data_IF_146673896268
#
_entry.id   IF_146673896268
#
_cell.length_a   1.000
_cell.length_b   1.000
_cell.length_c   1.000
_cell.angle_alpha   90.00
_cell.angle_beta   90.00
_cell.angle_gamma   90.00
#
_symmetry.space_group_name_H-M   'P 1'
#
loop_
_entity.id
_entity.type
_entity.pdbx_description
1 polymer ?
#
# COMPACT_ATOMS: atom_id res chain seq x y z
N UNK A 1 -13.04 -50.81 -16.16
CA UNK A 1 -12.66 -49.65 -16.54
C UNK A 1 -14.11 -49.29 -16.85
N UNK A 2 -14.31 -47.94 -16.24
CA UNK A 2 -15.63 -47.26 -16.71
C UNK A 2 -15.44 -47.09 -18.63
N UNK A 3 -14.64 -46.95 -19.14
CA UNK A 3 -14.47 -47.02 -20.57
C UNK A 3 -14.66 -48.28 -21.32
N UNK A 4 -14.85 -49.83 -20.70
CA UNK A 4 -14.98 -50.62 -21.27
C UNK A 4 -14.01 -51.50 -21.02
N UNK A 5 -12.87 -50.81 -21.37
CA UNK A 5 -11.47 -51.83 -21.22
C UNK A 5 -11.18 -52.49 -20.10
N UNK A 6 -10.07 -53.48 -20.72
CA UNK A 6 -9.35 -53.96 -19.56
C UNK A 6 -8.02 -53.62 -19.99
N UNK A 7 -7.10 -53.63 -18.76
CA UNK A 7 -5.68 -53.39 -18.15
C UNK A 7 -5.36 -54.39 -17.08
N UNK A 8 -3.88 -54.73 -17.39
CA UNK A 8 -3.14 -55.29 -16.34
C UNK A 8 -2.88 -54.73 -15.05
N UNK A 9 -3.25 -55.06 -14.09
CA UNK A 9 -2.69 -54.10 -12.51
C UNK A 9 -1.57 -53.72 -12.80
N UNK A 10 -0.50 -54.35 -13.67
CA UNK A 10 0.70 -53.51 -13.56
C UNK A 10 1.21 -52.13 -14.52
N UNK A 11 0.43 -52.67 -15.91
CA UNK A 11 -0.04 -51.25 -16.36
C UNK A 11 -0.28 -49.89 -15.52
N UNK A 12 -1.49 -50.46 -14.59
CA UNK A 12 -2.15 -49.55 -14.60
C UNK A 12 -1.33 -48.98 -13.74
N UNK A 13 -0.58 -49.33 -12.52
CA UNK A 13 0.31 -49.25 -11.65
C UNK A 13 1.35 -48.23 -11.89
N UNK A 14 1.90 -48.57 -12.93
CA UNK A 14 3.01 -47.52 -13.85
C UNK A 14 1.89 -46.61 -14.14
N UNK A 15 0.82 -46.44 -14.93
CA UNK A 15 0.26 -45.45 -15.53
C UNK A 15 -0.02 -44.23 -14.51
N UNK A 16 -0.26 -44.81 -13.22
CA UNK A 16 -1.32 -44.15 -12.26
C UNK A 16 0.53 -43.49 -10.87
N UNK A 17 1.34 -43.86 -11.75
CA UNK A 17 2.71 -43.53 -10.45
C UNK A 17 2.20 -43.47 -9.17
N UNK A 18 1.62 -44.81 -8.85
CA UNK A 18 1.37 -45.47 -7.82
C UNK A 18 2.71 -45.20 -6.62
N UNK A 19 3.85 -45.64 -6.99
CA UNK A 19 4.80 -45.21 -5.81
C UNK A 19 5.39 -43.83 -5.75
N UNK A 20 4.47 -42.69 -6.46
CA UNK A 20 4.65 -41.38 -6.02
C UNK A 20 3.68 -40.91 -4.78
N UNK A 21 3.13 -41.91 -4.50
CA UNK A 21 1.63 -41.97 -3.55
C UNK A 21 1.66 -42.76 -2.50
N UNK A 22 1.90 -43.38 -2.73
CA UNK A 22 2.59 -44.70 -1.52
C UNK A 22 3.67 -45.54 -1.68
N UNK A 23 3.94 -45.41 -0.08
CA UNK A 23 4.89 -46.44 0.46
C UNK A 23 5.26 -47.70 -0.36
N UNK A 24 5.68 -48.41 -0.82
CA UNK A 24 6.26 -49.70 -1.52
C UNK A 24 7.37 -50.35 -0.46
N UNK A 25 6.80 -51.79 0.25
CA UNK A 25 7.42 -52.68 0.46
C UNK A 25 7.84 -54.14 -0.41
N UNK A 26 8.96 -54.58 -1.00
CA UNK A 26 8.84 -55.81 -1.88
C UNK A 26 9.08 -56.70 -1.19
N UNK A 27 7.95 -58.08 -0.97
CA UNK A 27 8.56 -58.87 -0.59
C UNK A 27 9.75 -59.60 -1.32
N UNK A 28 11.21 -60.30 -0.27
CA UNK A 28 12.36 -60.24 -0.88
C UNK A 28 12.17 -61.79 -1.41
N UNK A 29 11.12 -62.26 -0.78
CA UNK A 29 11.02 -63.97 -1.35
C UNK A 29 10.12 -64.01 -2.35
N UNK A 30 8.93 -62.98 -3.02
CA UNK A 30 8.00 -63.26 -3.98
C UNK A 30 8.60 -62.46 -4.85
N UNK A 31 9.45 -61.45 -4.21
CA UNK A 31 9.67 -59.93 -5.50
C UNK A 31 8.02 -58.98 -5.72
N UNK A 32 7.09 -59.62 -5.31
CA UNK A 32 5.52 -58.85 -4.98
C UNK A 32 5.99 -57.31 -4.27
N UNK A 33 5.42 -56.12 -4.71
CA UNK A 33 4.97 -55.21 -4.38
C UNK A 33 3.62 -54.47 -3.67
N UNK A 34 3.85 -54.39 -2.13
CA UNK A 34 3.37 -54.36 -1.66
C UNK A 34 2.60 -52.89 -1.09
N UNK A 35 2.08 -51.72 -1.08
CA UNK A 35 1.66 -50.41 -0.59
C UNK A 35 1.21 -50.70 1.12
N UNK A 36 2.20 -50.16 1.73
CA UNK A 36 1.95 -50.23 3.37
C UNK A 36 1.75 -48.59 4.10
N UNK A 37 2.02 -47.58 3.31
CA UNK A 37 1.71 -46.49 3.62
C UNK A 37 1.70 -45.41 2.70
N UNK A 38 0.98 -44.50 3.25
CA UNK A 38 0.74 -42.93 2.24
C UNK A 38 1.46 -41.87 1.86
N UNK A 39 2.15 -41.58 1.36
CA UNK A 39 2.96 -40.72 0.78
C UNK A 39 2.38 -39.19 1.12
N UNK A 40 3.50 -38.13 0.98
CA UNK A 40 3.14 -36.97 0.88
C UNK A 40 2.64 -36.48 -0.48
N UNK A 41 1.11 -35.72 -1.05
CA UNK A 41 0.90 -35.82 -1.99
C UNK A 41 2.31 -34.79 -3.35
N UNK A 42 2.63 -35.37 -4.49
CA UNK A 42 3.72 -34.85 -4.91
C UNK A 42 3.25 -33.00 -4.79
N UNK A 43 4.49 -32.17 -5.06
CA UNK A 43 4.43 -31.31 -5.04
C UNK A 43 4.19 -30.84 -6.87
N UNK A 44 2.85 -29.76 -7.15
CA UNK A 44 2.71 -29.61 -8.52
C UNK A 44 0.55 -30.46 -8.64
N UNK A 45 0.82 -29.18 -10.28
CA UNK A 45 -0.11 -29.69 -10.96
C UNK A 45 0.09 -31.28 -11.41
N UNK A 46 -1.15 -32.22 -11.19
CA UNK A 46 -1.56 -33.44 -11.46
C UNK A 46 -2.58 -33.10 -12.69
N UNK A 47 -2.52 -33.77 -14.11
CA UNK A 47 -3.39 -34.04 -15.07
C UNK A 47 -3.81 -35.79 -14.35
N UNK A 48 -5.15 -35.57 -15.52
CA UNK A 48 -6.17 -37.26 -15.21
C UNK A 48 -5.17 -38.12 -15.90
N UNK A 49 -5.30 -38.88 -15.78
CA UNK A 49 -4.53 -40.26 -16.32
C UNK A 49 -6.01 -40.83 -17.65
N UNK A 50 -5.31 -40.26 -19.60
CA UNK A 50 -6.48 -41.07 -19.75
C UNK A 50 -6.08 -42.87 -20.18
N UNK A 51 -6.82 -43.50 -20.62
CA UNK A 51 -6.92 -44.42 -21.28
C UNK A 51 -6.26 -44.50 -22.52
N UNK A 52 -5.37 -45.68 -22.32
CA UNK A 52 -4.30 -45.32 -23.68
C UNK A 52 -5.14 -46.23 -24.85
N UNK A 53 -6.17 -46.72 -24.67
CA UNK A 53 -7.07 -47.16 -26.09
C UNK A 53 -7.79 -45.96 -26.26
N UNK A 54 -8.45 -45.32 -25.85
CA UNK A 54 -9.57 -44.86 -26.17
C UNK A 54 -9.71 -43.33 -25.32
N UNK A 55 -8.39 -43.02 -24.89
CA UNK A 55 -8.09 -41.60 -24.04
C UNK A 55 -9.35 -40.98 -23.40
N UNK A 56 -10.72 -41.72 -23.05
CA UNK A 56 -11.00 -41.30 -22.08
C UNK A 56 -10.72 -41.31 -20.69
N UNK A 57 -10.98 -39.97 -19.60
CA UNK A 57 -10.04 -40.37 -18.48
C UNK A 57 -10.34 -41.21 -17.88
N UNK A 58 -9.33 -41.65 -16.54
CA UNK A 58 -9.80 -42.74 -15.79
C UNK A 58 -10.44 -41.95 -14.39
N UNK A 59 -11.34 -41.73 -14.26
CA UNK A 59 -12.43 -41.48 -12.98
C UNK A 59 -12.51 -42.09 -11.93
N UNK A 60 -13.36 -43.15 -12.10
CA UNK A 60 -14.10 -44.40 -11.33
C UNK A 60 -12.87 -45.87 -11.11
N UNK A 61 -11.62 -45.75 -10.21
CA UNK A 61 -11.34 -46.89 -10.02
C UNK A 61 -11.13 -47.02 -8.25
N UNK A 62 -11.12 -47.87 -7.48
CA UNK A 62 -10.96 -47.66 -6.37
C UNK A 62 -9.57 -47.60 -5.55
N UNK A 63 -8.81 -48.58 -5.97
CA UNK A 63 -7.47 -48.67 -6.02
C UNK A 63 -6.28 -47.54 -6.29
N UNK A 64 -7.13 -46.56 -7.02
CA UNK A 64 -6.36 -45.35 -7.57
C UNK A 64 -6.96 -44.34 -7.07
N UNK A 65 -7.82 -44.68 -6.09
CA UNK A 65 -8.25 -43.59 -5.94
C UNK A 65 -8.16 -42.06 -5.49
N UNK A 66 -6.84 -42.07 -4.36
CA UNK A 66 -6.54 -41.01 -4.19
C UNK A 66 -5.68 -40.26 -5.40
N UNK A 67 -4.82 -41.16 -6.23
CA UNK A 67 -4.38 -40.91 -7.69
C UNK A 67 -5.45 -39.76 -8.38
N UNK A 68 -6.29 -40.31 -8.41
CA UNK A 68 -7.75 -40.00 -9.38
C UNK A 68 -8.23 -38.84 -9.09
N UNK A 69 -8.51 -38.95 -7.59
CA UNK A 69 -8.98 -37.53 -6.70
C UNK A 69 -8.39 -36.09 -6.81
N UNK A 70 -6.79 -36.83 -6.31
CA UNK A 70 -5.82 -35.52 -6.59
C UNK A 70 -6.16 -34.96 -7.99
N UNK A 71 -5.79 -35.56 -8.93
CA UNK A 71 -5.91 -35.45 -10.28
C UNK A 71 -6.75 -34.11 -10.58
N UNK A 72 -8.18 -35.19 -10.48
CA UNK A 72 -9.84 -34.05 -10.62
C UNK A 72 -9.55 -32.99 -9.64
N UNK A 73 -8.99 -32.94 -8.22
CA UNK A 73 -9.23 -31.29 -7.71
C UNK A 73 -8.20 -30.73 -8.37
N UNK A 74 -7.02 -30.78 -8.82
CA UNK A 74 -5.98 -29.91 -9.46
C UNK A 74 -6.64 -29.70 -10.56
N UNK A 75 -7.36 -30.16 -11.51
CA UNK A 75 -8.14 -29.64 -12.59
C UNK A 75 -8.86 -28.66 -12.76
N UNK A 76 -9.84 -28.70 -11.57
CA UNK A 76 -10.85 -27.88 -11.00
C UNK A 76 -10.45 -27.02 -10.16
N UNK A 77 -8.80 -27.10 -9.64
CA UNK A 77 -8.16 -25.74 -8.83
C UNK A 77 -7.75 -24.89 -9.99
N UNK A 78 -7.11 -25.72 -11.07
CA UNK A 78 -6.50 -24.83 -12.24
C UNK A 78 -7.58 -23.91 -12.82
N UNK A 79 -9.26 -24.62 -13.49
CA UNK A 79 -9.95 -24.43 -13.57
C UNK A 79 -10.54 -22.86 -13.48
N UNK A 80 -10.32 -22.44 -12.32
CA UNK A 80 -11.01 -21.99 -11.02
C UNK A 80 -9.91 -20.55 -11.37
N UNK A 81 -8.54 -20.89 -11.17
CA UNK A 81 -7.87 -19.93 -11.35
C UNK A 81 -7.47 -19.14 -12.46
N UNK A 82 -8.24 -20.42 -13.57
CA UNK A 82 -8.25 -19.28 -14.75
C UNK A 82 -8.74 -18.82 -15.20
N UNK A 83 -10.07 -18.71 -14.19
CA UNK A 83 -11.84 -17.86 -14.44
C UNK A 83 -11.37 -16.86 -13.61
N UNK A 84 -10.26 -16.82 -12.65
CA UNK A 84 -10.01 -15.64 -11.22
C UNK A 84 -8.72 -14.71 -12.50
N UNK A 85 -7.94 -15.48 -12.80
CA UNK A 85 -7.18 -14.66 -13.68
C UNK A 85 -7.51 -13.79 -15.01
N UNK A 86 -8.29 -14.22 -15.53
CA UNK A 86 -9.26 -13.79 -16.58
C UNK A 86 -10.35 -12.53 -15.89
N UNK A 87 -10.41 -12.83 -14.95
CA UNK A 87 -11.52 -11.70 -14.01
C UNK A 87 -10.78 -10.62 -13.64
N UNK A 88 -9.58 -11.01 -13.20
CA UNK A 88 -8.41 -9.61 -12.49
C UNK A 88 -8.27 -9.20 -14.17
N UNK A 89 -7.49 -10.01 -15.05
CA UNK A 89 -7.70 -8.72 -16.42
C UNK A 89 -8.06 -7.88 -16.87
N UNK A 90 -9.46 -8.57 -16.78
CA UNK A 90 -10.87 -7.38 -17.64
C UNK A 90 -10.58 -6.53 -16.64
N UNK A 91 -10.59 -6.36 -15.19
CA UNK A 91 -10.76 -5.55 -14.13
C UNK A 91 -9.88 -4.57 -14.00
N UNK A 92 -8.38 -4.92 -14.95
CA UNK A 92 -6.79 -4.07 -15.32
C UNK A 92 -7.43 -3.63 -16.05
N UNK A 93 -7.96 -3.80 -17.20
CA UNK A 93 -8.14 -3.44 -18.58
C UNK A 93 -8.92 -2.21 -18.13
N UNK A 94 -9.50 -1.92 -16.98
CA UNK A 94 -11.16 -1.08 -17.03
C UNK A 94 -10.40 0.08 -15.99
N UNK A 95 -8.85 -0.47 -15.73
CA UNK A 95 -8.21 0.35 -14.69
C UNK A 95 -7.24 0.94 -15.49
N UNK A 96 -6.66 0.50 -16.06
CA UNK A 96 -5.79 1.80 -17.55
C UNK A 96 -7.31 2.36 -18.30
N UNK A 97 -7.87 2.11 -18.55
CA UNK A 97 -9.18 3.63 -19.36
C UNK A 97 -9.17 4.24 -18.12
N UNK A 98 -9.74 3.64 -16.86
CA UNK A 98 -9.75 5.27 -15.94
C UNK A 98 -8.75 5.93 -15.49
N UNK A 99 -7.79 5.52 -15.53
CA UNK A 99 -6.16 6.32 -15.38
C UNK A 99 -5.92 7.47 -16.28
N UNK A 100 -6.18 6.57 -17.87
CA UNK A 100 -6.30 7.26 -19.21
C UNK A 100 -7.32 8.47 -18.76
N UNK A 101 -8.09 7.94 -18.79
CA UNK A 101 -9.30 9.08 -18.60
C UNK A 101 -8.98 10.27 -17.47
N UNK A 102 -8.96 9.79 -16.19
CA UNK A 102 -8.66 10.60 -15.04
C UNK A 102 -7.34 11.72 -15.02
N UNK A 103 -5.92 11.15 -16.30
CA UNK A 103 -4.97 11.69 -16.64
C UNK A 103 -5.65 12.95 -17.68
N UNK A 104 -6.14 12.88 -18.42
CA UNK A 104 -6.77 13.87 -19.60
C UNK A 104 -7.97 14.54 -18.69
N UNK A 105 -8.37 14.67 -17.63
CA UNK A 105 -9.38 15.57 -17.38
C UNK A 105 -8.29 16.38 -15.82
N UNK A 106 -7.09 15.56 -15.71
CA UNK A 106 -6.37 16.15 -14.75
C UNK A 106 -5.90 17.85 -14.31
N UNK A 107 -5.71 18.40 -15.41
CA UNK A 107 -5.28 19.65 -15.80
C UNK A 107 -5.98 20.68 -15.74
N UNK A 108 -7.17 20.36 -16.61
CA UNK A 108 -8.38 20.99 -16.38
C UNK A 108 -8.87 20.92 -15.05
N UNK A 109 -9.14 20.09 -14.05
CA UNK A 109 -9.52 19.57 -12.76
C UNK A 109 -8.91 20.90 -12.07
N UNK A 110 -7.67 20.69 -11.86
CA UNK A 110 -6.49 21.77 -11.27
C UNK A 110 -6.52 22.90 -11.60
N UNK A 111 -7.04 23.11 -12.67
CA UNK A 111 -7.12 24.62 -12.87
C UNK A 111 -8.27 25.37 -12.64
N UNK A 112 -9.59 24.44 -12.53
CA UNK A 112 -10.75 24.84 -12.04
C UNK A 112 -10.91 25.21 -10.67
N UNK A 113 -10.35 24.08 -9.68
CA UNK A 113 -10.17 23.72 -8.37
C UNK A 113 -9.81 25.48 -8.29
N UNK A 114 -7.87 25.59 -9.09
CA UNK A 114 -7.11 26.94 -7.84
C UNK A 114 -8.10 28.14 -8.31
N UNK A 115 -9.21 27.88 -9.17
CA UNK A 115 -10.13 29.47 -9.12
C UNK A 115 -11.09 29.76 -8.21
N UNK A 116 -11.16 28.47 -7.28
CA UNK A 116 -12.60 28.75 -6.46
C UNK A 116 -11.34 29.28 -5.16
N UNK A 117 -12.15 30.05 -4.45
CA UNK A 117 -11.50 30.61 -3.11
C UNK A 117 -11.43 29.59 -2.25
N UNK A 118 -10.45 29.98 -1.22
CA UNK A 118 -9.83 29.27 -0.24
C UNK A 118 -10.53 29.35 0.98
N UNK A 119 -11.72 28.15 1.58
CA UNK A 119 -11.96 28.26 2.79
C UNK A 119 -11.42 27.85 3.91
N UNK A 120 -10.51 28.72 4.56
CA UNK A 120 -9.65 28.53 5.48
C UNK A 120 -10.51 27.86 6.81
N UNK A 121 -9.96 26.62 7.41
CA UNK A 121 -10.34 25.92 8.70
C UNK A 121 -9.31 27.06 9.69
N UNK A 122 -9.59 27.20 11.21
CA UNK A 122 -8.61 27.23 12.27
C UNK A 122 -8.16 26.44 12.99
N UNK A 123 -8.36 24.60 12.37
CA UNK A 123 -7.79 23.40 12.79
C UNK A 123 -8.53 22.61 12.17
N UNK A 124 -7.53 20.79 12.90
CA UNK A 124 -8.09 19.83 12.34
C UNK A 124 -9.72 19.29 12.48
N UNK A 125 -9.83 18.78 11.54
CA UNK A 125 -11.64 18.34 11.83
C UNK A 125 -11.52 17.50 13.08
N UNK A 126 -12.81 17.34 13.92
CA UNK A 126 -13.18 16.53 14.56
C UNK A 126 -12.62 14.95 14.34
N UNK A 127 -11.58 14.53 15.32
CA UNK A 127 -11.51 13.06 15.57
C UNK A 127 -12.59 11.99 15.45
N UNK A 128 -13.63 12.58 16.15
CA UNK A 128 -14.74 11.53 16.34
C UNK A 128 -15.40 11.12 14.51
N UNK A 129 -15.50 12.55 13.70
CA UNK A 129 -15.66 12.98 12.17
C UNK A 129 -14.51 12.28 11.20
N UNK A 130 -13.41 12.38 11.62
CA UNK A 130 -12.61 12.33 10.79
C UNK A 130 -12.54 10.13 10.61
N UNK A 131 -13.02 10.09 9.35
CA UNK A 131 -13.65 8.44 9.32
C UNK A 131 -12.36 7.84 8.42
N UNK A 132 -11.76 8.36 8.09
CA UNK A 132 -10.30 7.38 7.00
C UNK A 132 -8.90 7.03 8.67
N UNK A 133 -8.55 7.74 8.92
CA UNK A 133 -7.71 6.94 10.37
C UNK A 133 -8.56 6.42 11.42
N UNK A 134 -9.83 6.07 11.21
CA UNK A 134 -10.61 4.80 12.11
C UNK A 134 -10.40 2.82 11.68
N UNK A 135 -9.39 3.50 10.25
CA UNK A 135 -9.23 1.72 9.51
C UNK A 135 -7.77 1.46 9.93
N UNK A 136 -7.86 0.09 11.39
CA UNK A 136 -6.45 -0.04 11.36
C UNK A 136 -6.22 -1.65 11.40
N UNK A 137 -7.39 -2.06 10.70
CA UNK A 137 -7.55 -3.72 10.93
C UNK A 137 -7.60 -4.68 9.84
N UNK A 138 -7.04 -5.62 9.28
CA UNK A 138 -6.90 -5.93 8.29
C UNK A 138 -8.05 -7.03 7.87
N UNK A 139 -9.31 -6.88 8.96
CA UNK A 139 -10.74 -7.29 8.30
C UNK A 139 -11.30 -6.17 8.13
N UNK A 140 -11.35 -4.89 8.47
CA UNK A 140 -12.33 -3.83 8.39
C UNK A 140 -12.62 -4.00 6.91
N UNK A 141 -14.00 -3.79 6.79
CA UNK A 141 -13.99 -3.44 5.35
C UNK A 141 -13.87 -2.13 4.85
N UNK A 142 -13.31 -1.61 4.21
CA UNK A 142 -12.96 -0.11 3.33
C UNK A 142 -14.65 0.58 3.01
N UNK A 143 -14.88 1.75 3.92
CA UNK A 143 -16.41 2.68 3.44
C UNK A 143 -15.91 3.25 2.67
N UNK A 144 -16.79 3.47 1.70
CA UNK A 144 -16.61 4.29 0.17
C UNK A 144 -17.48 5.48 0.79
N UNK A 145 -17.96 5.92 2.07
CA UNK A 145 -18.49 6.47 2.64
C UNK A 145 -17.83 8.49 2.28
N UNK A 146 -16.09 8.23 3.42
CA UNK A 146 -15.70 9.18 3.08
C UNK A 146 -15.11 10.26 2.27
N UNK A 147 -15.01 9.58 0.88
CA UNK A 147 -14.49 10.13 -1.05
C UNK A 147 -15.50 10.94 -0.86
N UNK A 148 -16.88 10.95 -0.64
CA UNK A 148 -17.57 11.59 -1.53
C UNK A 148 -18.75 12.55 0.05
N UNK A 149 -18.19 13.15 0.62
CA UNK A 149 -18.46 13.29 2.01
C UNK A 149 -17.41 14.33 2.71
N UNK A 150 -16.71 15.21 1.56
CA UNK A 150 -15.31 15.99 1.79
C UNK A 150 -15.75 17.16 2.62
N UNK A 151 -17.36 18.04 2.11
CA UNK A 151 -17.41 19.57 2.95
C UNK A 151 -18.14 19.30 4.16
N UNK A 152 -18.76 18.24 4.23
CA UNK A 152 -18.83 17.76 6.01
C UNK A 152 -17.92 17.49 6.76
N UNK A 153 -17.06 16.51 6.64
CA UNK A 153 -16.00 16.11 7.22
C UNK A 153 -14.79 17.21 7.00
N UNK A 154 -13.85 17.61 6.02
CA UNK A 154 -13.08 18.33 5.87
C UNK A 154 -12.87 19.65 6.10
N UNK A 155 -14.67 20.32 5.34
CA UNK A 155 -14.77 21.55 5.44
C UNK A 155 -13.77 22.35 3.82
N UNK A 156 -14.35 21.33 2.99
CA UNK A 156 -14.05 21.41 1.40
C UNK A 156 -14.86 21.95 1.03
N UNK A 157 -15.30 23.28 -0.30
CA UNK A 157 -16.08 23.78 -0.50
C UNK A 157 -17.17 22.91 -1.41
N UNK A 158 -18.27 23.17 -1.38
CA UNK A 158 -18.58 22.10 -2.03
C UNK A 158 -18.93 21.99 -3.66
N UNK A 159 -17.87 23.36 -4.10
CA UNK A 159 -17.68 23.11 -5.73
C UNK A 159 -16.93 22.32 -5.88
N UNK A 160 -15.50 22.77 -5.26
CA UNK A 160 -14.47 21.82 -5.19
C UNK A 160 -14.77 20.40 -4.80
N UNK A 161 -15.79 19.81 -4.16
CA UNK A 161 -16.43 18.43 -3.75
C UNK A 161 -16.73 17.44 -4.53
N UNK A 162 -17.98 18.56 -5.83
CA UNK A 162 -18.46 18.11 -6.89
C UNK A 162 -17.55 17.87 -8.24
N UNK A 163 -16.81 18.63 -8.15
CA UNK A 163 -15.43 18.80 -9.45
C UNK A 163 -14.74 17.24 -9.02
N UNK A 164 -14.28 17.22 -7.77
CA UNK A 164 -13.12 16.32 -7.23
C UNK A 164 -13.75 14.37 -7.40
N UNK A 165 -15.34 14.88 -7.18
CA UNK A 165 -16.42 13.61 -7.33
C UNK A 165 -16.51 13.24 -8.79
N UNK A 166 -16.76 14.44 -9.41
CA UNK A 166 -16.42 13.77 -10.83
C UNK A 166 -15.28 12.85 -11.73
N UNK A 167 -13.65 13.61 -11.34
CA UNK A 167 -12.61 13.20 -11.36
C UNK A 167 -12.53 11.45 -10.70
N UNK A 168 -12.64 11.35 -9.99
CA UNK A 168 -12.61 10.53 -8.72
C UNK A 168 -13.44 9.43 -9.16
N UNK A 169 -14.83 9.24 -9.76
CA UNK A 169 -15.56 8.40 -10.13
C UNK A 169 -15.51 7.22 -10.63
N UNK A 170 -14.68 7.28 -11.69
CA UNK A 170 -14.47 5.80 -12.11
C UNK A 170 -13.21 5.29 -11.76
N UNK A 171 -12.32 5.77 -10.97
CA UNK A 171 -11.42 5.09 -9.83
C UNK A 171 -11.92 4.45 -8.68
N UNK A 172 -12.74 5.51 -7.84
CA UNK A 172 -13.50 5.10 -7.15
C UNK A 172 -14.75 3.52 -7.19
N UNK A 173 -14.97 3.71 -8.31
CA UNK A 173 -15.83 2.21 -9.13
C UNK A 173 -14.60 1.07 -9.25
N UNK A 174 -13.26 1.40 -9.95
CA UNK A 174 -12.00 0.42 -9.90
C UNK A 174 -11.77 -0.50 -8.97
N UNK A 175 -11.96 0.61 -7.98
CA UNK A 175 -11.24 0.10 -6.28
C UNK A 175 -12.40 -0.64 -5.53
N UNK A 176 -13.91 -0.56 -5.77
CA UNK A 176 -14.98 -1.15 -5.04
C UNK A 176 -15.04 -2.75 -6.11
N UNK A 177 -14.39 -2.84 -7.67
CA UNK A 177 -14.25 -4.25 -7.96
C UNK A 177 -13.48 -4.75 -7.64
N UNK A 178 -11.82 -4.05 -7.74
CA UNK A 178 -10.86 -5.18 -6.74
C UNK A 178 -11.24 -5.71 -5.64
N UNK A 179 -11.78 -4.59 -4.96
CA UNK A 179 -12.69 -4.71 -3.56
C UNK A 179 -13.28 -6.15 -3.47
N UNK A 180 -14.44 -6.19 -4.43
CA UNK A 180 -15.22 -7.51 -4.21
C UNK A 180 -14.48 -9.04 -4.68
N UNK A 181 -13.83 -8.74 -6.09
CA UNK A 181 -12.68 -9.70 -6.30
C UNK A 181 -11.80 -9.46 -5.11
N UNK A 182 -11.32 -9.24 -4.11
CA UNK A 182 -10.74 -9.55 -2.88
C UNK A 182 -11.98 -10.36 -1.99
N UNK A 183 -12.45 -10.03 -2.09
CA UNK A 183 -13.79 -10.77 -1.22
C UNK A 183 -13.90 -12.13 -1.52
N UNK A 184 -14.30 -11.79 -2.55
CA UNK A 184 -14.86 -13.24 -3.65
C UNK A 184 -13.55 -14.12 -3.51
N UNK A 185 -12.46 -13.90 -3.42
CA UNK A 185 -11.11 -14.81 -3.62
C UNK A 185 -10.90 -15.26 -2.31
N UNK A 186 -11.25 -14.46 -1.10
CA UNK A 186 -11.11 -14.71 0.42
C UNK A 186 -11.98 -15.36 1.31
N UNK A 187 -13.45 -15.59 -0.08
CA UNK A 187 -14.35 -16.74 0.35
C UNK A 187 -14.13 -17.37 -0.54
N UNK A 188 -13.70 -17.94 -1.30
CA UNK A 188 -13.82 -18.90 -2.27
C UNK A 188 -13.95 -20.66 -2.05
N UNK A 189 -14.54 -20.95 -3.19
CA UNK A 189 -15.06 -22.54 -2.61
C UNK A 189 -13.15 -23.61 -2.61
N UNK A 190 -12.58 -22.48 -3.09
CA UNK A 190 -11.19 -23.35 -2.67
C UNK A 190 -10.42 -23.08 -1.45
N UNK A 191 -10.28 -21.93 -0.89
CA UNK A 191 -10.23 -21.65 0.42
C UNK A 191 -10.97 -22.32 1.66
N UNK A 192 -12.19 -22.60 1.36
CA UNK A 192 -13.52 -22.74 2.09
C UNK A 192 -12.69 -24.35 2.45
N UNK A 193 -12.57 -25.18 1.22
CA UNK A 193 -12.20 -26.15 1.30
C UNK A 193 -10.83 -26.73 2.29
N UNK A 194 -10.10 -25.60 1.43
CA UNK A 194 -8.64 -25.55 2.49
C UNK A 194 -8.64 -25.50 4.25
N UNK A 195 -9.72 -24.51 4.41
CA UNK A 195 -9.87 -24.24 5.26
C UNK A 195 -10.26 -25.24 6.46
N UNK A 196 -11.31 -26.21 5.65
CA UNK A 196 -12.03 -27.27 6.33
C UNK A 196 -11.10 -28.53 6.21
N UNK A 197 -10.07 -28.73 5.63
CA UNK A 197 -9.17 -29.52 5.45
C UNK A 197 -8.27 -29.61 6.52
N UNK A 198 -7.79 -27.83 7.00
CA UNK A 198 -6.37 -28.29 7.82
C UNK A 198 -7.41 -28.11 8.99
N UNK A 199 -8.58 -27.68 9.15
CA UNK A 199 -8.99 -28.34 10.69
C UNK A 199 -9.55 -29.17 10.93
N UNK A 200 -10.00 -29.94 9.85
CA UNK A 200 -9.89 -31.54 9.90
C UNK A 200 -9.14 -32.35 10.20
N UNK A 201 -7.87 -31.74 10.22
CA UNK A 201 -6.69 -32.18 10.04
C UNK A 201 -6.11 -32.16 11.59
N UNK A 202 -6.04 -30.63 11.92
CA UNK A 202 -5.91 -30.24 12.99
C UNK A 202 -6.69 -30.65 14.12
N UNK A 203 -7.71 -31.15 13.82
CA UNK A 203 -8.37 -31.67 14.86
C UNK A 203 -8.22 -33.44 15.27
N UNK A 204 -7.75 -33.94 14.32
CA UNK A 204 -7.42 -35.58 14.58
C UNK A 204 -5.89 -35.53 15.28
N UNK A 205 -5.17 -34.45 14.76
CA UNK A 205 -3.81 -34.18 15.28
C UNK A 205 -3.53 -34.50 16.96
N UNK A 206 -4.86 -33.24 17.29
CA UNK A 206 -4.93 -32.49 18.40
C UNK A 206 -6.07 -33.35 19.33
N UNK A 207 -6.88 -34.40 18.83
CA UNK A 207 -7.82 -35.22 19.76
C UNK A 207 -6.82 -36.33 20.28
N UNK A 208 -7.15 -36.43 21.67
CA UNK A 208 -6.42 -37.36 22.75
C UNK A 208 -6.10 -38.67 22.22
N UNK A 209 -5.69 -39.39 22.01
CA UNK A 209 -5.35 -40.93 21.74
C UNK A 209 -5.15 -42.27 22.68
N UNK A 210 -5.78 -42.86 23.20
CA UNK A 210 -6.04 -43.85 24.13
C UNK A 210 -4.70 -44.68 23.30
N UNK A 211 -3.97 -45.24 24.09
CA UNK A 211 -3.13 -46.13 23.71
C UNK A 211 -3.64 -47.28 24.45
N UNK A 212 -3.70 -48.75 24.24
CA UNK A 212 -4.52 -49.54 24.57
C UNK A 212 -3.30 -50.66 25.46
N UNK A 213 -2.14 -50.41 24.80
CA UNK A 213 -0.78 -51.46 24.94
C UNK A 213 -0.15 -50.88 26.07
N UNK A 214 0.10 -49.36 26.03
CA UNK A 214 0.64 -48.83 27.36
C UNK A 214 -0.26 -48.26 28.67
N UNK A 215 -1.34 -48.37 28.38
CA UNK A 215 -2.60 -48.02 28.76
C UNK A 215 -2.68 -46.13 29.58
N UNK A 216 -2.06 -45.49 28.62
CA UNK A 216 -1.82 -43.89 28.88
C UNK A 216 -2.47 -43.16 27.74
N UNK A 217 -3.38 -42.04 28.29
CA UNK A 217 -3.49 -41.17 27.48
C UNK A 217 -2.30 -40.20 26.44
N UNK A 218 -2.28 -40.72 25.54
CA UNK A 218 -1.10 -39.45 24.55
C UNK A 218 -1.81 -38.45 24.09
N UNK A 219 -1.17 -37.44 25.06
CA UNK A 219 -1.49 -35.79 24.40
C UNK A 219 -0.10 -35.33 23.42
N UNK A 220 -1.03 -35.67 21.74
CA UNK A 220 0.00 -35.34 21.07
C UNK A 220 0.30 -33.56 20.75
N UNK A 221 0.30 -33.27 22.09
CA UNK A 221 0.62 -31.48 22.11
C UNK A 221 2.03 -31.55 22.47
N UNK A 222 2.37 -32.66 23.41
CA UNK A 222 3.32 -32.60 24.45
C UNK A 222 4.59 -32.27 23.52
N UNK A 223 5.02 -30.90 23.97
CA UNK A 223 6.31 -30.44 23.27
C UNK A 223 6.67 -29.43 21.81
N UNK A 224 4.95 -29.24 21.19
CA UNK A 224 4.30 -29.19 20.47
C UNK A 224 3.96 -28.02 19.97
N UNK A 225 4.02 -26.60 19.32
CA UNK A 225 3.44 -25.43 19.65
C UNK A 225 1.92 -25.26 18.57
N UNK A 226 0.91 -24.74 18.48
CA UNK A 226 -0.19 -24.38 18.06
C UNK A 226 0.33 -24.50 16.70
N UNK A 227 0.96 -23.24 16.54
CA UNK A 227 1.81 -23.24 15.00
C UNK A 227 2.06 -24.28 14.32
N UNK A 228 3.20 -24.73 15.04
CA UNK A 228 4.07 -26.33 14.30
C UNK A 228 3.12 -26.91 13.83
N UNK A 229 1.90 -27.68 14.67
CA UNK A 229 0.85 -28.50 14.60
C UNK A 229 0.09 -27.81 13.30
N UNK A 230 -0.48 -26.42 13.19
CA UNK A 230 -0.93 -26.28 12.19
C UNK A 230 -0.26 -26.03 10.57
N UNK A 231 1.22 -25.78 10.58
CA UNK A 231 2.13 -26.03 9.19
C UNK A 231 2.06 -27.29 9.05
N UNK A 232 2.50 -28.42 9.84
CA UNK A 232 2.00 -29.85 9.84
C UNK A 232 1.17 -29.64 9.09
N UNK A 233 -0.12 -29.36 9.34
CA UNK A 233 -1.64 -29.71 8.93
C UNK A 233 -1.44 -29.35 7.19
N UNK A 234 -0.86 -28.09 7.37
CA UNK A 234 -0.84 -27.54 5.55
C UNK A 234 -0.39 -28.14 5.08
N UNK A 235 1.35 -28.79 5.56
CA UNK A 235 2.39 -29.24 4.20
C UNK A 235 1.14 -30.66 3.87
N UNK A 236 0.45 -31.54 5.06
CA UNK A 236 0.00 -33.08 4.98
C UNK A 236 -1.88 -32.91 4.08
N UNK A 237 -2.07 -31.57 3.90
CA UNK A 237 -3.46 -31.42 3.46
C UNK A 237 -3.10 -31.41 1.42
N UNK A 238 -1.81 -31.09 0.93
CA UNK A 238 -1.53 -30.98 -0.24
C UNK A 238 -1.83 -30.05 -1.12
N UNK A 239 -2.26 -28.93 -0.69
CA UNK A 239 -2.99 -27.49 -1.44
C UNK A 239 -2.16 -26.73 -1.11
N UNK A 240 -2.82 -25.49 -1.82
CA UNK A 240 -1.55 -24.41 -2.07
C UNK A 240 -1.58 -23.77 -0.44
N UNK A 241 0.13 -23.15 -0.17
CA UNK A 241 -0.23 -23.03 1.40
C UNK A 241 -1.48 -21.65 2.20
N UNK A 242 -2.03 -20.96 1.34
CA UNK A 242 -3.17 -20.01 1.77
C UNK A 242 -3.93 -20.23 1.25
N UNK A 243 -4.43 -21.90 0.46
CA UNK A 243 -5.76 -22.29 0.01
C UNK A 243 -6.11 -21.50 -1.18
N UNK A 244 -5.92 -19.93 -1.38
CA UNK A 244 -6.37 -18.92 -2.29
C UNK A 244 -6.22 -19.67 -4.12
N UNK A 245 -5.59 -20.66 -4.33
CA UNK A 245 -5.88 -20.88 -5.25
C UNK A 245 -5.33 -20.14 -6.81
N UNK A 246 -4.50 -19.22 -6.49
CA UNK A 246 -3.69 -18.60 -7.37
C UNK A 246 -3.62 -16.92 -6.20
N UNK A 247 -2.76 -16.27 -7.24
CA UNK A 247 -2.05 -14.83 -7.27
C UNK A 247 -3.53 -13.85 -6.92
N UNK A 248 -4.75 -13.95 -7.11
CA UNK A 248 -5.48 -13.31 -7.87
C UNK A 248 -6.39 -12.57 -6.07
N UNK A 249 -6.28 -13.21 -5.06
CA UNK A 249 -6.40 -12.49 -3.99
C UNK A 249 -5.44 -11.25 -3.24
N UNK A 250 -3.99 -11.77 -3.61
CA UNK A 250 -3.16 -11.02 -3.43
C UNK A 250 -3.30 -9.39 -4.20
N UNK A 251 -3.08 -9.92 -6.05
CA UNK A 251 -3.07 -9.22 -7.06
C UNK A 251 -4.64 -8.10 -6.78
N UNK A 252 -5.94 -8.38 -6.11
CA UNK A 252 -7.11 -7.35 -5.96
C UNK A 252 -6.62 -6.71 -4.94
N UNK A 253 -5.75 -7.15 -3.98
CA UNK A 253 -5.08 -6.45 -3.07
C UNK A 253 -4.46 -5.28 -3.25
N UNK A 254 -3.13 -5.86 -3.97
CA UNK A 254 -2.50 -4.65 -4.50
C UNK A 254 -3.15 -3.24 -5.43
N UNK A 255 -4.04 -4.30 -6.38
CA UNK A 255 -4.58 -2.91 -7.52
C UNK A 255 -5.43 -2.27 -6.74
N UNK A 256 -6.12 -2.50 -5.69
CA UNK A 256 -7.28 -1.95 -4.43
C UNK A 256 -6.13 -0.38 -3.87
N UNK A 257 -4.80 -1.17 -3.70
CA UNK A 257 -3.84 0.27 -2.72
C UNK A 257 -3.25 1.06 -4.35
N UNK A 258 -3.27 0.04 -5.13
CA UNK A 258 -2.35 1.20 -6.59
C UNK A 258 -3.50 2.44 -6.88
N UNK A 259 -5.13 2.37 -6.83
CA UNK A 259 -6.17 2.99 -7.08
C UNK A 259 -6.05 4.14 -5.86
N UNK A 260 -5.76 3.42 -4.48
CA UNK A 260 -5.91 4.73 -3.78
C UNK A 260 -4.64 5.03 -3.73
N UNK A 261 -3.43 4.83 -4.50
CA UNK A 261 -2.13 5.96 -4.49
C UNK A 261 -2.47 6.52 -5.88
N UNK A 262 -3.23 6.34 -6.71
CA UNK A 262 -3.79 7.37 -7.59
C UNK A 262 -4.48 8.10 -7.16
N UNK A 263 -5.53 8.16 -6.47
CA UNK A 263 -6.32 9.18 -5.70
C UNK A 263 -5.61 9.90 -5.11
N UNK A 264 -4.64 9.23 -4.34
CA UNK A 264 -3.90 10.14 -3.62
C UNK A 264 -2.72 11.08 -4.07
N UNK A 265 -2.29 10.95 -5.60
CA UNK A 265 -1.61 11.75 -6.45
C UNK A 265 -2.03 12.71 -6.97
N UNK A 266 -3.67 12.76 -6.95
CA UNK A 266 -4.49 13.48 -7.49
C UNK A 266 -4.89 14.72 -6.28
N UNK A 267 -5.34 14.38 -5.12
CA UNK A 267 -5.28 14.95 -3.92
C UNK A 267 -4.16 15.81 -3.33
N UNK A 268 -2.88 14.70 -3.42
CA UNK A 268 -1.84 15.89 -3.01
C UNK A 268 -1.58 16.78 -4.33
N UNK A 269 -1.53 16.81 -5.42
CA UNK A 269 -1.41 17.72 -6.19
C UNK A 269 -2.83 19.23 -6.01
N UNK A 270 -3.76 18.64 -5.53
CA UNK A 270 -4.72 20.26 -5.24
C UNK A 270 -3.98 20.50 -4.24
N UNK A 271 -3.07 19.60 -2.91
CA UNK A 271 -2.69 20.63 -1.92
C UNK A 271 -1.63 20.84 -2.32
N UNK A 272 -1.15 20.79 -3.28
CA UNK A 272 -0.02 22.04 -3.86
C UNK A 272 -0.77 22.89 -4.61
N UNK A 273 -1.77 23.34 -4.60
CA UNK A 273 -2.56 24.60 -5.48
C UNK A 273 -3.58 25.58 -4.23
N UNK A 274 -3.20 24.73 -3.40
CA UNK A 274 -4.53 25.32 -2.71
C UNK A 274 -3.47 25.41 -0.69
N UNK A 275 -4.21 26.35 -0.20
CA UNK A 275 -3.20 26.97 1.12
C UNK A 275 -3.51 25.82 1.91
N UNK A 276 -2.33 26.18 2.51
CA UNK A 276 -2.20 24.54 4.06
C UNK A 276 -3.41 24.59 4.94
N UNK A 277 -4.32 26.14 5.16
CA UNK A 277 -5.17 25.92 6.07
C UNK A 277 -6.29 25.62 5.64
N UNK A 278 -6.66 24.96 4.12
CA UNK A 278 -7.17 24.79 3.24
C UNK A 278 -7.85 22.95 3.85
N UNK A 279 -9.15 22.46 3.92
CA UNK A 279 -9.40 21.11 4.29
C UNK A 279 -8.30 20.22 3.31
N UNK A 280 -7.70 20.47 2.16
CA UNK A 280 -7.50 19.76 1.52
C UNK A 280 -6.16 19.35 2.07
N UNK A 281 -5.80 19.41 2.83
CA UNK A 281 -4.38 19.42 3.83
C UNK A 281 -4.73 18.10 4.43
N UNK A 282 -5.89 18.05 5.49
CA UNK A 282 -6.68 17.59 6.42
C UNK A 282 -7.04 15.71 5.65
N UNK A 283 -7.12 16.23 4.44
CA UNK A 283 -8.45 15.37 3.81
C UNK A 283 -6.65 14.54 3.32
N UNK A 284 -5.91 14.85 2.54
CA UNK A 284 -4.35 14.41 2.25
C UNK A 284 -3.92 14.07 3.59
N UNK A 285 -3.61 14.15 4.50
CA UNK A 285 -2.67 13.76 5.92
C UNK A 285 -3.66 12.30 5.82
N UNK A 286 -5.15 12.48 6.26
CA UNK A 286 -5.71 11.12 6.57
C UNK A 286 -5.65 10.05 4.95
N UNK A 287 -5.78 10.72 3.84
CA UNK A 287 -5.61 9.54 3.04
C UNK A 287 -4.35 8.87 2.93
N UNK A 288 -3.54 9.57 3.04
CA UNK A 288 -2.13 9.23 3.39
C UNK A 288 -2.04 8.09 4.51
N UNK A 289 -2.72 8.23 5.44
CA UNK A 289 -2.35 7.50 6.80
C UNK A 289 -3.15 6.15 6.23
N UNK A 290 -4.36 6.06 5.75
CA UNK A 290 -5.17 5.46 5.02
C UNK A 290 -4.34 4.22 4.02
N UNK A 291 -3.92 4.95 3.15
CA UNK A 291 -2.90 4.46 1.62
C UNK A 291 -1.76 3.38 2.86
N UNK A 292 -1.14 4.17 3.63
CA UNK A 292 -0.22 3.22 4.66
C UNK A 292 -0.78 1.90 5.34
N UNK A 293 -1.96 1.82 5.75
CA UNK A 293 -2.43 0.71 6.43
C UNK A 293 -2.95 0.18 4.95
N UNK A 294 -3.38 0.20 4.15
CA UNK A 294 -3.65 -0.65 3.11
C UNK A 294 -2.32 -0.83 2.73
N UNK A 295 -1.08 -0.29 2.52
CA UNK A 295 0.25 -0.86 1.99
C UNK A 295 0.88 -1.88 3.36
N UNK A 296 0.62 -1.50 3.90
CA UNK A 296 1.25 -2.85 5.50
C UNK A 296 0.15 -4.18 5.28
N UNK A 297 -1.17 -4.24 5.25
CA UNK A 297 -2.06 -5.31 4.54
C UNK A 297 -1.19 -5.61 3.89
N UNK A 298 -1.19 -5.56 2.44
CA UNK A 298 -0.68 -6.10 1.22
C UNK A 298 0.96 -6.66 1.80
N UNK A 299 1.20 -5.94 2.32
CA UNK A 299 2.80 -6.28 2.89
C UNK A 299 2.56 -7.58 3.72
N UNK A 300 2.12 -7.57 4.78
CA UNK A 300 1.60 -8.57 5.65
C UNK A 300 0.96 -10.32 4.43
N UNK A 301 -0.38 -9.91 3.88
CA UNK A 301 -1.04 -10.70 3.01
C UNK A 301 0.44 -11.27 1.95
N UNK A 302 1.38 -10.60 1.53
CA UNK A 302 2.60 -10.87 0.97
C UNK A 302 3.25 -12.00 1.37
N UNK A 303 3.99 -11.46 2.58
CA UNK A 303 4.92 -12.24 3.48
C UNK A 303 4.49 -12.99 4.03
N UNK A 304 3.21 -13.31 4.35
CA UNK A 304 2.30 -15.13 4.69
C UNK A 304 2.36 -15.71 3.82
N UNK A 305 1.87 -15.04 2.18
CA UNK A 305 1.35 -15.72 1.09
C UNK A 305 2.86 -16.00 0.43
N UNK A 306 4.11 -16.00 0.86
CA UNK A 306 5.46 -16.08 -0.10
C UNK A 306 5.03 -15.71 -1.50
N UNK A 307 4.50 -14.56 -1.41
CA UNK A 307 4.26 -13.69 -2.86
C UNK A 307 5.16 -12.20 -2.99
N UNK A 308 6.90 -12.92 -3.17
CA UNK A 308 7.34 -12.49 -3.17
C UNK A 308 7.22 -10.62 -3.99
N UNK A 309 6.75 -11.25 -5.32
CA UNK A 309 6.72 -9.81 -5.90
C UNK A 309 5.67 -8.63 -5.90
N UNK A 310 4.66 -8.94 -4.73
CA UNK A 310 3.97 -8.32 -4.11
C UNK A 310 4.18 -7.90 -2.90
N UNK A 311 5.77 -8.24 -1.73
CA UNK A 311 6.24 -7.83 -1.19
C UNK A 311 6.93 -6.66 -2.15
N UNK A 312 8.08 -6.97 -2.62
CA UNK A 312 8.42 -6.12 -3.37
C UNK A 312 7.92 -4.64 -3.35
N UNK A 313 6.70 -4.98 -4.16
CA UNK A 313 5.97 -3.43 -4.70
C UNK A 313 4.94 -3.47 -3.28
N UNK A 314 4.69 -3.84 -2.59
CA UNK A 314 4.21 -3.02 -0.82
C UNK A 314 5.21 -2.30 -0.67
N UNK A 315 6.32 -2.64 -0.56
CA UNK A 315 7.62 -1.82 0.30
C UNK A 315 7.70 -0.70 -0.52
N UNK A 316 7.43 -0.61 -2.46
CA UNK A 316 8.05 0.57 -2.85
C UNK A 316 6.40 1.66 -2.55
N UNK A 317 5.12 1.26 -2.76
CA UNK A 317 4.34 1.97 -1.86
C UNK A 317 4.34 2.48 -0.56
N UNK A 318 4.92 1.72 0.24
CA UNK A 318 5.36 2.16 1.48
C UNK A 318 6.24 3.34 1.20
N UNK A 319 7.36 3.13 0.79
CA UNK A 319 8.04 4.62 0.65
C UNK A 319 7.52 5.57 -0.20
N UNK A 320 6.92 5.49 -1.20
CA UNK A 320 5.85 6.63 -1.60
C UNK A 320 5.50 7.31 -1.02
N UNK A 321 4.43 6.35 -0.28
CA UNK A 321 3.82 7.23 0.88
C UNK A 321 4.48 7.95 2.00
N UNK A 322 5.55 7.05 2.50
CA UNK A 322 6.18 7.85 3.55
C UNK A 322 7.03 9.45 2.87
N UNK A 323 7.60 9.39 1.88
CA UNK A 323 7.72 10.09 0.90
C UNK A 323 6.69 11.81 1.04
N UNK A 324 5.90 10.72 0.38
CA UNK A 324 4.49 11.80 0.49
C UNK A 324 4.25 12.38 1.65
N UNK A 325 4.29 11.93 2.76
CA UNK A 325 3.76 12.22 4.30
C UNK A 325 5.36 13.25 4.84
N UNK A 326 6.60 13.26 4.34
CA UNK A 326 7.65 13.85 4.90
C UNK A 326 7.31 15.37 3.63
N UNK A 327 6.97 15.34 3.08
CA UNK A 327 6.75 16.38 1.66
C UNK A 327 5.23 17.23 2.20
N UNK A 328 4.41 16.28 2.85
CA UNK A 328 2.93 17.46 3.47
C UNK A 328 3.56 17.77 5.27
N UNK A 329 4.57 17.06 5.69
CA UNK A 329 5.38 17.83 6.89
C UNK A 329 6.02 19.40 6.70
N UNK A 330 6.18 19.21 5.20
CA UNK A 330 7.47 20.13 4.55
C UNK A 330 6.88 21.31 4.31
N UNK A 331 5.30 20.99 4.10
CA UNK A 331 4.46 22.17 3.53
C UNK A 331 4.53 22.90 4.81
N UNK A 332 4.01 22.64 6.16
CA UNK A 332 3.85 23.49 7.51
C UNK A 332 5.23 24.45 7.63
N UNK A 333 4.72 25.47 8.02
CA UNK A 333 6.20 26.66 8.55
C UNK A 333 6.55 25.46 9.61
N UNK A 334 8.18 26.04 10.17
CA UNK A 334 8.42 25.10 11.33
C UNK A 334 8.01 25.74 12.20
N UNK A 335 7.88 24.99 13.18
CA UNK A 335 7.14 25.38 14.96
C UNK A 335 8.35 26.20 15.50
N UNK A 336 8.00 27.46 16.12
CA UNK A 336 8.55 28.29 17.10
C UNK A 336 8.76 27.55 18.39
N UNK A 337 8.08 26.76 19.02
CA UNK A 337 8.27 25.76 20.20
C UNK A 337 9.47 24.79 20.15
N UNK A 338 10.23 24.53 20.54
CA UNK A 338 11.03 23.67 20.65
C UNK A 338 11.22 22.23 20.64
N UNK A 339 9.96 21.97 21.23
CA UNK A 339 9.16 20.30 21.79
C UNK A 339 8.36 20.28 20.51
N UNK A 340 7.71 20.90 19.99
CA UNK A 340 7.32 20.68 18.48
C UNK A 340 8.35 20.61 17.50
N UNK A 341 9.27 21.62 17.64
CA UNK A 341 10.05 21.38 16.39
C UNK A 341 10.56 20.06 16.79
N UNK A 342 11.09 19.51 18.11
CA UNK A 342 11.82 18.19 17.91
C UNK A 342 10.63 17.01 17.65
N UNK A 343 9.85 17.24 18.14
CA UNK A 343 8.51 16.30 17.89
C UNK A 343 8.55 15.82 16.37
N UNK A 344 8.81 17.28 15.41
CA UNK A 344 8.66 17.52 14.08
C UNK A 344 10.09 16.64 13.61
N UNK A 345 11.30 16.83 13.81
CA UNK A 345 12.59 16.28 13.10
C UNK A 345 12.15 14.98 13.73
N UNK A 346 11.93 14.04 15.05
CA UNK A 346 11.81 12.96 15.06
C UNK A 346 10.70 12.30 14.58
N UNK A 347 9.13 12.44 14.23
CA UNK A 347 8.64 12.19 12.76
C UNK A 347 9.36 11.87 11.41
N UNK A 348 10.12 13.10 10.98
CA UNK A 348 10.52 13.10 9.66
C UNK A 348 11.94 11.83 10.15
N UNK A 349 12.28 11.50 10.77
CA UNK A 349 13.48 10.50 11.09
C UNK A 349 12.63 9.28 11.16
N UNK A 350 11.85 8.96 11.91
CA UNK A 350 11.59 7.47 11.96
C UNK A 350 10.91 7.11 10.74
N UNK A 351 10.24 8.08 9.85
CA UNK A 351 9.35 8.32 8.36
C UNK A 351 10.98 7.75 7.33
N UNK A 352 12.21 8.14 7.41
CA UNK A 352 13.03 8.09 6.44
C UNK A 352 13.90 6.84 7.05
N UNK A 353 14.07 6.57 8.45
CA UNK A 353 14.59 5.07 8.94
C UNK A 353 14.16 3.95 8.32
N UNK A 354 12.65 4.27 7.98
CA UNK A 354 11.49 3.04 7.94
C UNK A 354 11.53 3.15 6.29
N UNK A 355 11.67 4.00 5.32
CA UNK A 355 11.58 4.14 4.04
C UNK A 355 13.68 3.17 3.91
N UNK A 356 14.39 3.93 4.69
CA UNK A 356 15.92 2.92 4.70
C UNK A 356 15.73 1.50 4.71
N UNK A 357 14.97 1.45 5.62
CA UNK A 357 14.92 -0.52 5.66
C UNK A 357 14.47 -1.08 4.14
N UNK A 358 13.45 -0.46 3.80
CA UNK A 358 12.41 -0.76 2.59
C UNK A 358 13.43 -1.11 1.24
N UNK A 359 14.20 -0.12 1.15
CA UNK A 359 15.14 0.18 0.11
C UNK A 359 16.72 -0.13 0.31
N UNK A 360 16.86 -1.01 1.53
CA UNK A 360 18.03 -1.88 1.66
C UNK A 360 17.33 -3.65 1.14
N UNK A 361 15.76 -3.90 1.82
CA UNK A 361 15.14 -4.98 1.90
C UNK A 361 15.01 -5.46 0.22
N UNK A 362 14.59 -4.23 -0.63
CA UNK A 362 14.40 -4.10 -1.90
C UNK A 362 15.48 -4.86 -2.57
N UNK A 363 16.87 -4.07 -2.16
CA UNK A 363 18.69 -4.22 -2.69
C UNK A 363 18.77 -5.90 -2.90
N UNK A 364 18.46 -6.39 -1.29
CA UNK A 364 18.79 -7.64 -1.05
C UNK A 364 17.80 -8.96 -1.02
N UNK A 365 16.70 -8.90 -1.06
CA UNK A 365 15.72 -9.56 -0.94
C UNK A 365 14.15 -9.53 -2.54
N UNK A 366 14.67 -8.64 -3.45
CA UNK A 366 13.75 -8.49 -4.77
C UNK A 366 14.12 -9.42 -5.38
N UNK A 367 12.95 -9.94 -5.89
CA UNK A 367 13.07 -11.09 -7.10
C UNK A 367 13.65 -10.48 -8.50
N UNK A 368 14.68 -11.42 -9.18
CA UNK A 368 15.51 -11.38 -10.30
C UNK A 368 14.49 -10.88 -11.23
N UNK A 369 13.25 -11.39 -11.69
CA UNK A 369 12.68 -10.68 -12.67
C UNK A 369 11.96 -9.33 -12.92
N UNK A 370 12.15 -8.25 -11.49
CA UNK A 370 11.70 -7.60 -10.95
C UNK A 370 12.58 -6.04 -10.61
N UNK A 371 13.40 -6.70 -10.24
CA UNK A 371 14.92 -6.09 -9.39
C UNK A 371 15.70 -4.52 -9.95
N UNK A 372 15.51 -4.76 -11.32
CA UNK A 372 15.53 -3.73 -12.41
C UNK A 372 14.91 -2.76 -11.99
N UNK A 373 13.77 -2.72 -12.36
CA UNK A 373 12.65 -2.34 -12.43
C UNK A 373 12.33 -1.25 -10.62
N UNK A 374 12.48 -2.43 -9.60
CA UNK A 374 11.99 -2.68 -8.49
C UNK A 374 13.45 -0.90 -7.87
N UNK A 375 14.35 -1.59 -8.28
CA UNK A 375 16.11 -0.71 -7.53
C UNK A 375 15.86 0.52 -8.31
N UNK A 376 15.50 0.88 -9.09
CA UNK A 376 15.45 2.10 -10.48
C UNK A 376 13.83 3.37 -9.59
N UNK A 377 13.23 2.60 -9.33
CA UNK A 377 12.00 3.48 -8.56
C UNK A 377 12.23 3.56 -7.21
N UNK A 378 12.77 2.87 -6.55
CA UNK A 378 13.43 2.73 -4.72
C UNK A 378 14.59 3.71 -4.91
N UNK A 379 15.44 4.09 -5.39
CA UNK A 379 16.49 4.95 -5.87
C UNK A 379 16.08 6.24 -6.09
N UNK A 380 14.94 6.75 -7.18
CA UNK A 380 13.63 7.55 -7.34
C UNK A 380 13.16 7.94 -6.39
N UNK A 381 12.90 7.26 -5.38
CA UNK A 381 12.18 7.58 -4.33
C UNK A 381 13.14 7.73 -2.88
N UNK A 382 14.29 7.65 -3.19
CA UNK A 382 15.46 7.81 -1.92
C UNK A 382 16.00 9.23 -1.99
N UNK A 383 15.89 9.94 -3.55
CA UNK A 383 16.33 11.05 -4.25
C UNK A 383 15.42 12.05 -3.91
N UNK A 384 13.86 11.18 -3.74
CA UNK A 384 12.90 12.47 -3.31
C UNK A 384 12.59 12.48 -2.05
N UNK A 385 13.16 11.28 -1.21
CA UNK A 385 12.84 11.49 0.36
C UNK A 385 14.20 12.54 0.48
N UNK A 386 15.23 12.13 0.25
CA UNK A 386 16.16 13.19 0.67
C UNK A 386 16.26 14.69 0.12
N UNK A 387 15.30 15.24 -0.68
CA UNK A 387 14.44 16.43 -0.85
C UNK A 387 13.86 16.65 -0.50
N UNK A 388 12.84 15.75 0.45
CA UNK A 388 11.78 15.80 1.01
C UNK A 388 11.84 16.76 2.75
N UNK A 389 12.86 15.85 2.95
CA UNK A 389 13.70 15.63 4.58
C UNK A 389 14.41 17.33 4.62
N UNK A 390 15.14 17.65 3.59
CA UNK A 390 15.75 18.97 3.67
C UNK A 390 14.28 20.04 3.67
N UNK A 391 13.81 20.10 3.11
CA UNK A 391 12.33 21.28 3.28
C UNK A 391 11.84 21.08 4.43
N UNK A 392 11.18 19.83 4.91
CA UNK A 392 10.94 19.47 5.75
C UNK A 392 11.51 20.26 7.46
N UNK A 393 12.43 19.58 7.22
CA UNK A 393 13.90 20.78 8.46
C UNK A 393 14.31 22.13 8.25
N UNK A 394 13.24 22.30 7.20
CA UNK A 394 14.06 24.17 6.70
C UNK A 394 15.58 24.35 6.52
N UNK A 395 15.96 23.19 5.87
CA UNK A 395 17.16 23.39 5.19
C UNK A 395 17.82 23.14 3.59
N UNK A 396 16.43 23.65 3.18
CA UNK A 396 16.54 24.15 1.72
C UNK A 396 16.90 25.36 1.68
N UNK A 397 17.45 25.18 0.34
CA UNK A 397 18.50 26.88 -0.49
C UNK A 397 16.59 27.07 -0.66
N UNK A 398 17.13 28.51 -0.57
CA UNK A 398 16.13 29.70 -0.88
C UNK A 398 15.27 29.15 -2.57
N UNK A 399 13.97 29.17 -2.39
CA UNK A 399 13.69 29.11 -3.41
C UNK A 399 13.01 30.35 -3.91
N UNK A 400 12.92 31.75 -4.59
CA UNK A 400 12.28 32.58 -4.72
C UNK A 400 10.93 32.48 -4.61
N UNK A 401 9.89 33.23 -3.61
CA UNK A 401 8.68 33.19 -3.71
C UNK A 401 8.03 33.06 -4.58
N UNK A 402 7.21 32.49 -5.38
CA UNK A 402 6.06 32.59 -6.28
C UNK A 402 5.52 34.16 -6.06
N UNK A 403 5.41 34.82 -6.82
CA UNK A 403 3.81 35.76 -7.14
C UNK A 403 3.21 35.55 -5.91
N UNK A 404 2.01 34.51 -6.48
CA UNK A 404 0.83 34.33 -5.73
C UNK A 404 1.14 34.32 -4.06
N UNK A 405 2.44 33.75 -3.54
CA UNK A 405 3.16 33.62 -2.46
C UNK A 405 3.20 35.04 -1.99
N UNK A 406 3.91 35.63 -2.54
CA UNK A 406 4.04 36.95 -2.21
C UNK A 406 2.95 38.22 -2.16
N UNK A 407 1.96 38.23 -2.96
CA UNK A 407 1.03 38.28 -2.92
C UNK A 407 0.05 38.44 -1.12
N UNK A 408 -0.04 37.03 -1.54
CA UNK A 408 -0.72 36.38 0.31
C UNK A 408 0.45 37.26 1.19
N UNK A 409 1.58 36.86 1.79
CA UNK A 409 2.00 37.48 2.56
C UNK A 409 2.55 39.17 2.13
N UNK A 410 2.21 40.00 1.49
CA UNK A 410 1.86 41.22 0.99
C UNK A 410 0.48 41.28 2.09
N UNK A 411 -0.40 40.86 1.79
CA UNK A 411 -1.35 40.76 1.83
C UNK A 411 -2.10 40.62 3.73
N UNK A 412 -1.32 39.46 4.07
CA UNK A 412 -1.59 39.47 5.41
C UNK A 412 -0.38 40.56 6.61
N UNK A 413 1.11 40.63 5.89
CA UNK A 413 1.63 41.87 6.55
C UNK A 413 0.77 43.26 6.28
N UNK A 414 0.35 43.43 5.53
CA UNK A 414 -0.35 45.18 5.07
C UNK A 414 -0.96 45.14 6.25
N UNK A 415 -2.22 44.38 6.32
CA UNK A 415 -2.72 44.85 7.70
C UNK A 415 -2.61 45.47 8.57
N UNK A 416 -1.14 44.80 8.84
CA UNK A 416 -0.72 45.17 10.42
C UNK A 416 0.02 46.11 10.45
N UNK A 417 0.61 46.85 8.70
CA UNK A 417 1.59 47.55 8.90
C UNK A 417 1.04 48.76 8.21
N UNK A 418 0.13 49.29 8.54
CA UNK A 418 -0.59 50.38 8.18
C UNK A 418 -0.13 51.72 7.53
N UNK A 419 0.58 51.41 6.27
CA UNK A 419 0.91 51.99 5.57
C UNK A 419 2.53 52.83 5.94
N UNK A 420 3.45 52.35 7.19
CA UNK A 420 4.02 53.01 7.47
C UNK A 420 5.37 51.69 7.49
N UNK A 421 5.63 50.96 6.74
CA UNK A 421 6.59 49.81 6.94
C UNK A 421 7.09 49.52 5.51
N UNK A 422 8.65 49.40 5.31
CA UNK A 422 9.20 48.85 4.39
C UNK A 422 9.78 47.57 4.04
N UNK A 423 10.06 46.85 3.08
CA UNK A 423 10.59 46.02 2.78
C UNK A 423 11.76 45.63 2.78
N UNK A 424 12.45 44.78 2.66
CA UNK A 424 13.98 44.74 2.51
C UNK A 424 14.39 43.13 2.90
N UNK A 425 16.09 42.90 2.14
CA UNK A 425 16.18 42.14 1.88
C UNK A 425 17.80 41.43 2.61
N UNK A 426 17.85 40.54 3.10
CA UNK A 426 19.17 40.20 4.06
C UNK A 426 20.45 39.64 2.87
N UNK A 427 21.48 39.65 3.45
CA UNK A 427 22.57 39.82 2.37
C UNK A 427 22.37 38.35 1.29
N UNK A 428 21.37 37.52 2.05
CA UNK A 428 21.58 35.86 1.42
C UNK A 428 20.06 36.25 0.73
N UNK A 429 19.26 37.07 0.42
CA UNK A 429 18.32 37.31 -0.13
C UNK A 429 16.78 37.38 0.09
N UNK A 430 16.46 37.15 2.00
CA UNK A 430 15.32 36.63 2.36
C UNK A 430 14.69 37.84 3.10
N UNK A 431 13.33 38.22 2.36
CA UNK A 431 12.72 39.28 2.48
C UNK A 431 12.34 39.27 3.78
N UNK A 432 12.11 40.54 4.53
CA UNK A 432 11.74 40.58 5.65
C UNK A 432 11.05 42.40 5.44
N UNK A 433 10.24 42.53 6.70
CA UNK A 433 9.62 44.09 7.36
C UNK A 433 10.28 45.05 8.40
N UNK A 434 10.60 45.90 7.95
CA UNK A 434 10.41 46.99 9.50
C UNK A 434 8.88 47.70 9.13
N UNK A 435 8.13 47.33 10.41
CA UNK A 435 7.05 47.84 10.74
C UNK A 435 6.64 49.35 11.05
N UNK A 436 7.48 50.10 11.60
CA UNK A 436 7.35 50.71 12.54
C UNK A 436 8.54 52.42 11.99
N UNK A 437 8.16 53.46 11.38
CA UNK A 437 8.90 54.61 10.82
C UNK A 437 9.85 53.74 9.52
N UNK A 438 9.30 52.96 9.05
CA UNK A 438 10.19 52.17 8.24
C UNK A 438 11.85 52.15 7.74
N UNK A 439 12.69 52.41 8.68
CA UNK A 439 13.84 52.89 9.07
C UNK A 439 14.58 51.77 10.09
N UNK A 440 15.34 51.28 9.83
CA UNK A 440 15.88 50.64 10.88
C UNK A 440 16.62 51.45 12.41
N UNK A 441 15.65 50.89 13.26
CA UNK A 441 16.45 51.37 14.67
C UNK A 441 16.68 50.14 15.30
N UNK A 442 16.70 49.03 15.30
CA UNK A 442 17.42 47.83 15.43
C UNK A 442 17.69 47.10 14.92
N UNK A 443 18.61 46.57 15.65
CA UNK A 443 19.76 45.42 15.05
C UNK A 443 18.54 44.15 15.04
N UNK A 444 18.88 43.11 14.32
CA UNK A 444 18.23 41.70 14.61
C UNK A 444 19.39 40.50 13.59
N UNK A 445 18.57 39.63 13.60
CA UNK A 445 19.07 38.58 12.63
C UNK A 445 17.91 38.08 11.39
N UNK A 446 18.34 37.64 10.46
CA UNK A 446 17.46 36.87 9.73
C UNK A 446 17.07 35.61 9.94
N UNK A 447 15.75 35.16 10.40
CA UNK A 447 15.32 33.69 11.23
C UNK A 447 15.43 32.82 10.16
N UNK A 448 15.74 33.16 8.73
CA UNK A 448 15.87 32.52 7.87
C UNK A 448 17.22 31.57 7.89
N UNK A 449 18.11 32.91 7.81
CA UNK A 449 19.71 32.57 7.43
C UNK A 449 20.94 32.83 8.56
N UNK A 450 19.96 33.41 9.44
CA UNK A 450 20.72 33.88 10.82
C UNK A 450 22.17 35.31 10.30
N UNK A 451 21.85 35.98 9.17
CA UNK A 451 22.64 36.96 8.45
C UNK A 451 22.00 38.19 9.40
N UNK A 452 22.69 38.89 9.65
CA UNK A 452 22.52 40.50 9.79
C UNK A 452 21.48 40.95 9.73
N UNK A 453 20.64 41.92 10.26
CA UNK A 453 19.24 42.63 8.88
C UNK A 453 19.02 43.23 10.30
N UNK A 454 18.40 44.65 9.48
CA UNK A 454 18.22 46.01 10.62
C UNK A 454 19.17 46.91 10.61
N UNK A 455 19.79 47.53 11.37
CA UNK A 455 20.57 48.67 11.74
C UNK A 455 20.04 49.46 12.88
N UNK A 456 21.01 50.70 12.97
CA UNK A 456 19.95 51.11 14.36
C UNK A 456 20.81 52.69 13.63
N UNK A 457 19.72 54.19 14.68
CA UNK A 457 19.87 55.61 14.24
C UNK A 457 19.45 55.74 12.66
N UNK A 458 18.45 55.22 12.24
CA UNK A 458 17.65 54.98 10.89
C UNK A 458 18.78 54.96 10.01
N UNK A 459 19.59 53.67 9.92
CA UNK A 459 21.01 53.60 9.07
C UNK A 459 20.92 51.97 9.04
N UNK A 460 20.64 51.40 7.75
CA UNK A 460 20.23 50.42 7.44
C UNK A 460 22.02 49.77 7.69
N UNK A 461 22.58 48.54 8.26
CA UNK A 461 23.65 47.78 8.18
C UNK A 461 23.98 47.26 5.80
N UNK A 462 25.12 47.94 5.50
CA UNK A 462 25.47 47.62 4.42
C UNK A 462 24.74 46.73 3.91
N UNK A 463 24.82 45.56 4.19
CA UNK A 463 24.39 43.97 3.44
C UNK A 463 23.12 43.83 3.16
N UNK A 464 22.27 44.58 4.09
CA UNK A 464 21.21 44.72 3.82
C UNK A 464 20.22 45.61 2.41
N UNK A 465 19.04 45.44 1.49
CA UNK A 465 18.61 46.06 0.77
C UNK A 465 17.93 46.26 0.65
N UNK A 466 16.51 47.31 0.09
CA UNK A 466 15.31 47.58 -0.43
C UNK A 466 14.95 46.45 -1.32
N UNK A 467 13.77 45.70 -0.65
CA UNK A 467 12.84 44.95 -1.56
C UNK A 467 12.24 45.75 -2.19
N UNK A 468 12.43 46.35 -3.72
CA UNK A 468 11.71 46.99 -4.56
C UNK A 468 10.95 45.81 -5.14
N UNK A 469 11.00 44.57 -5.44
CA UNK A 469 9.90 44.38 -5.31
C UNK A 469 8.32 43.91 -4.93
N UNK A 470 8.50 44.05 -3.68
CA UNK A 470 7.64 43.71 -2.41
C UNK A 470 7.08 45.55 -2.31
N UNK A 471 8.13 46.38 -2.61
CA UNK A 471 7.71 48.31 -2.43
C UNK A 471 6.97 48.51 -3.65
N UNK A 472 6.87 47.49 -4.67
CA UNK A 472 6.13 47.96 -6.10
C UNK A 472 5.12 47.31 -5.53
N UNK A 473 4.53 46.39 -4.96
CA UNK A 473 3.49 45.62 -4.81
C UNK A 473 2.73 47.15 -3.75
N UNK A 474 2.90 47.54 -3.01
CA UNK A 474 1.84 48.81 -2.19
C UNK A 474 1.73 49.94 -3.07
N UNK A 475 2.74 50.41 -4.40
CA UNK A 475 1.63 51.35 -4.80
C UNK A 475 1.14 50.81 -6.11
N UNK A 476 0.60 49.73 -5.91
CA UNK A 476 -0.50 49.38 -7.36
C UNK A 476 -1.87 49.28 -6.37
N UNK A 477 -2.50 50.29 -5.51
CA UNK A 477 -3.92 50.18 -5.02
C UNK A 477 -4.46 51.27 -5.75
#
# INVERSE_FOLDING_TARGET
MGCGHALTMSNLDGMMDMKEYYEEETDKRTGDVRYVAKKALPDGEVSQVPCHLCRKPIVDLFRYGRRIKYGQLSMRLKKHQLAQDKEMQGALQRLDVAQARMAQEADAFLTAIEKTPDEHRTGPPDAGQRVLGKFQKLGDPFPQAPLRTLNKVYGIPVADEVLWSKLIKDAVNRYQEFRNLNISNRRSPSKQLFDAAVSHLYRIKTTLTFDVASNTIIDPKEGSTPSEIIEACIKECGLPRNGHGGNAYVNSLHESTNVLVLILSQAFAVAGKKDIMSGWYWFVEDLLECTMVHAEMLMETAVNGKFERQAAFARLIQMDVRCKMVQLIGRTPIPTDKDEKRMRFKKVDDLTEQSMIDLEAINNSCPLGIKAECVQRANSLEEKMARAVRIARGEAPYSPLSYDEKVMLFRAMSSELRGSGHWYRCVNGHTYVIANCGMAMQASVCPECGARVGGGNHEMFAENTRDMEFEAMVGRH
#
